data_IF_496525224117
#
_entry.id   IF_496525224117
#
_cell.length_a   1.000
_cell.length_b   1.000
_cell.length_c   1.000
_cell.angle_alpha   90.00
_cell.angle_beta   90.00
_cell.angle_gamma   90.00
#
_symmetry.space_group_name_H-M   'P 1'
#
loop_
_entity.id
_entity.type
_entity.pdbx_description
1 polymer ?
#
# COMPACT_ATOMS: atom_id res chain seq x y z
N UNK A 1 -9.77 8.53 -4.76
CA UNK A 1 -10.60 7.24 -4.92
C UNK A 1 -10.04 5.75 -5.40
N UNK A 2 -10.26 4.89 -4.52
CA UNK A 2 -10.18 3.44 -4.07
C UNK A 2 -9.59 2.70 -5.42
N UNK A 3 -10.75 3.23 -6.55
CA UNK A 3 -10.14 2.49 -7.97
C UNK A 3 -9.12 3.07 -8.42
N UNK A 4 -8.78 4.37 -8.24
CA UNK A 4 -7.59 5.16 -8.93
C UNK A 4 -6.55 4.67 -8.18
N UNK A 5 -6.30 4.54 -7.11
CA UNK A 5 -5.25 3.93 -6.53
C UNK A 5 -4.98 2.74 -6.64
N UNK A 6 -5.63 1.87 -7.41
CA UNK A 6 -5.36 0.69 -7.66
C UNK A 6 -4.88 0.43 -9.19
N UNK A 7 -5.02 1.45 -9.87
CA UNK A 7 -5.12 2.03 -11.23
C UNK A 7 -3.49 2.48 -11.36
N UNK A 8 -3.21 3.21 -10.69
CA UNK A 8 -1.89 3.57 -10.35
C UNK A 8 -1.08 2.67 -9.87
N UNK A 9 -1.34 2.09 -8.88
CA UNK A 9 -0.45 0.82 -8.45
C UNK A 9 0.09 -0.10 -9.54
N UNK A 10 -1.34 -0.08 -10.30
CA UNK A 10 -1.21 -0.75 -11.45
C UNK A 10 0.07 -0.60 -12.63
N UNK A 11 -0.78 0.59 -12.82
CA UNK A 11 0.31 1.31 -14.03
C UNK A 11 1.90 1.30 -13.43
N UNK A 12 2.25 1.67 -11.98
CA UNK A 12 3.65 2.10 -11.29
C UNK A 12 4.37 0.54 -11.50
N UNK A 13 3.57 -0.29 -11.26
CA UNK A 13 4.16 -1.94 -11.56
C UNK A 13 4.49 -2.72 -12.86
N UNK A 14 3.99 -1.81 -13.58
CA UNK A 14 4.19 -2.26 -15.06
C UNK A 14 5.16 -0.88 -15.44
N UNK A 15 5.81 -0.25 -15.24
CA UNK A 15 6.74 0.99 -15.74
C UNK A 15 7.70 0.92 -14.67
N UNK A 16 7.53 0.37 -13.41
CA UNK A 16 8.52 0.80 -12.47
C UNK A 16 8.69 -1.01 -11.82
N UNK A 17 10.06 -1.66 -10.96
CA UNK A 17 10.04 -2.40 -10.09
C UNK A 17 8.90 -2.57 -8.89
N UNK A 18 8.48 -3.59 -9.40
CA UNK A 18 6.97 -3.67 -8.11
C UNK A 18 7.44 -3.95 -6.98
N UNK A 19 8.65 -4.67 -6.63
CA UNK A 19 9.08 -4.76 -5.43
C UNK A 19 9.34 -3.30 -4.53
N UNK A 20 10.07 -2.38 -5.53
CA UNK A 20 10.23 -1.13 -4.67
C UNK A 20 9.01 -0.15 -4.07
N UNK A 21 7.62 -0.86 -4.87
CA UNK A 21 6.42 -0.49 -4.28
C UNK A 21 5.97 -0.90 -2.85
N UNK A 22 5.97 -2.22 -2.90
CA UNK A 22 5.58 -3.06 -2.05
C UNK A 22 6.42 -2.52 -0.63
N UNK A 23 8.17 -2.16 -0.88
CA UNK A 23 8.92 -1.91 0.33
C UNK A 23 8.17 -0.35 0.79
N UNK A 24 7.91 0.58 -0.23
CA UNK A 24 7.75 1.77 0.03
C UNK A 24 6.04 1.82 0.93
N UNK A 25 5.08 0.95 0.58
CA UNK A 25 3.90 0.87 1.07
C UNK A 25 4.22 0.19 2.38
N UNK A 26 4.82 -0.81 2.70
CA UNK A 26 5.24 -1.53 3.89
C UNK A 26 6.28 -0.64 5.03
N UNK A 27 7.04 0.47 4.49
CA UNK A 27 7.75 1.18 5.28
C UNK A 27 6.82 2.19 5.67
N UNK A 28 6.17 2.88 4.71
CA UNK A 28 4.92 4.04 5.25
C UNK A 28 4.02 3.63 6.18
N UNK A 29 3.88 2.47 5.82
CA UNK A 29 2.40 2.09 7.12
C UNK A 29 3.06 1.67 8.49
N UNK A 30 4.03 1.17 8.43
CA UNK A 30 5.03 1.23 9.50
C UNK A 30 5.65 2.52 10.24
N UNK A 31 6.35 3.57 9.51
CA UNK A 31 6.09 4.88 10.04
C UNK A 31 5.44 5.22 10.52
N UNK A 32 3.91 5.47 9.82
CA UNK A 32 2.17 5.98 10.64
C UNK A 32 2.17 5.36 11.27
N UNK A 33 1.90 3.93 11.80
CA UNK A 33 1.93 3.15 12.78
C UNK A 33 2.90 3.13 13.90
N UNK A 34 4.22 4.24 13.89
CA UNK A 34 4.88 4.13 14.99
C UNK A 34 4.35 5.49 15.40
N UNK A 35 4.00 6.34 15.23
CA UNK A 35 4.01 7.97 15.41
C UNK A 35 2.83 7.96 16.40
N UNK A 36 2.12 6.95 17.57
CA UNK A 36 0.81 7.14 18.07
C UNK A 36 0.76 7.79 19.47
N UNK A 37 0.39 8.97 19.42
CA UNK A 37 -0.56 8.99 20.41
C UNK A 37 -1.98 9.86 19.84
N UNK A 38 -3.22 9.80 19.19
CA UNK A 38 -3.86 8.37 20.07
C UNK A 38 -4.48 7.68 18.87
N UNK A 39 -4.62 6.12 19.55
CA UNK A 39 -5.39 5.16 18.74
C UNK A 39 -5.43 4.76 17.41
N UNK A 40 -4.73 3.11 17.10
CA UNK A 40 -4.97 2.65 15.79
C UNK A 40 -5.69 2.94 14.96
N UNK A 41 -7.28 3.10 15.24
CA UNK A 41 -8.24 3.16 14.61
C UNK A 41 -8.40 4.47 13.76
N UNK A 42 -8.15 5.26 14.18
CA UNK A 42 -8.13 6.80 13.62
C UNK A 42 -7.53 7.65 12.06
N UNK A 43 -6.50 6.69 11.64
CA UNK A 43 -5.80 6.87 10.49
C UNK A 43 -6.48 6.51 9.38
N UNK A 44 -6.67 4.71 9.94
CA UNK A 44 -7.48 3.71 8.72
C UNK A 44 -8.33 4.15 8.57
N UNK A 45 -9.69 4.84 9.53
CA UNK A 45 -10.78 5.28 9.31
C UNK A 45 -11.38 6.41 8.26
N UNK A 46 -10.32 7.16 8.04
CA UNK A 46 -10.85 8.80 7.15
C UNK A 46 -10.08 8.65 6.22
N UNK A 47 -8.84 7.12 5.39
CA UNK A 47 -8.37 6.99 4.47
C UNK A 47 -9.56 6.59 2.90
N UNK A 48 -9.17 8.20 2.18
CA UNK A 48 -10.28 7.78 1.10
C UNK A 48 -9.06 6.81 -0.22
N UNK A 49 -8.07 6.07 0.52
CA UNK A 49 -7.78 5.35 0.01
C UNK A 49 -7.65 3.69 0.79
N UNK A 50 -7.19 2.41 0.20
CA UNK A 50 -7.62 1.29 0.56
C UNK A 50 -6.14 0.83 1.29
N UNK A 51 -6.24 0.32 2.56
CA UNK A 51 -5.46 -0.12 3.29
C UNK A 51 -4.48 -0.86 2.50
N UNK A 52 -2.72 -0.46 3.27
CA UNK A 52 -1.59 -0.94 2.03
C UNK A 52 -1.48 -2.49 1.55
N UNK A 53 -1.84 -3.42 3.01
CA UNK A 53 -2.49 -4.73 2.90
C UNK A 53 -3.04 -5.34 1.45
N UNK A 54 -3.92 -4.55 1.02
CA UNK A 54 -4.88 -5.42 0.21
C UNK A 54 -3.64 -4.63 -1.41
N UNK A 55 -3.62 -3.34 -1.11
CA UNK A 55 -2.74 -3.01 -2.09
C UNK A 55 -1.38 -3.80 -2.33
N UNK A 56 -1.02 -4.39 -1.27
CA UNK A 56 0.54 -5.65 -1.69
C UNK A 56 0.23 -6.23 -2.33
N UNK A 57 -1.10 -7.25 -1.87
CA UNK A 57 -1.69 -8.37 -2.08
C UNK A 57 -2.24 -8.51 -3.54
N UNK A 58 -2.36 -6.94 -4.13
CA UNK A 58 -2.52 -6.58 -5.33
C UNK A 58 -1.21 -6.66 -6.56
N UNK A 59 -0.67 -6.36 -5.53
CA UNK A 59 1.33 -6.32 -6.59
C UNK A 59 2.08 -7.48 -6.29
N UNK A 60 1.27 -8.68 -5.61
CA UNK A 60 2.18 -9.75 -5.38
C UNK A 60 2.12 -10.42 -6.92
N UNK A 61 0.67 -10.08 -7.80
CA UNK A 61 0.51 -10.62 -9.22
C UNK A 61 2.07 -10.17 -9.85
N UNK A 62 3.02 -8.89 -9.81
CA UNK A 62 3.88 -8.50 -10.79
C UNK A 62 5.29 -8.34 -9.49
N UNK A 63 5.65 -9.05 -8.03
CA UNK A 63 6.65 -9.15 -8.20
C UNK A 63 7.10 -10.53 -8.21
N UNK A 64 6.73 -11.75 -8.87
CA UNK A 64 7.06 -13.07 -8.69
C UNK A 64 7.17 -13.57 -7.27
N UNK A 65 6.90 -13.31 -6.30
CA UNK A 65 6.64 -13.92 -5.09
C UNK A 65 5.13 -14.27 -4.67
N UNK A 66 4.99 -15.39 -4.42
CA UNK A 66 4.06 -15.95 -4.11
C UNK A 66 3.75 -15.88 -2.47
N UNK A 67 3.27 -14.67 -2.02
CA UNK A 67 3.07 -13.97 -0.52
C UNK A 67 1.29 -14.34 -0.37
#
# INVERSE_FOLDING_TARGET
>A
SRKNEFEADNYAAKHAEAQHLVDALVKLYRENASTLTPDPLHSAFYDSHPPASIRIAKLAAYTGNNI
#
